data_IF_473832948724
#
_entry.id   IF_473832948724
#
_cell.length_a   1.000
_cell.length_b   1.000
_cell.length_c   1.000
_cell.angle_alpha   90.00
_cell.angle_beta   90.00
_cell.angle_gamma   90.00
#
_symmetry.space_group_name_H-M   'P 1'
#
loop_
_entity.id
_entity.type
_entity.pdbx_description
1 polymer ?
#
# COMPACT_ATOMS: atom_id res chain seq x y z
N UNK A 1 9.22 -19.06 -2.99
CA UNK A 1 9.93 -18.27 -1.92
C UNK A 1 11.12 -17.40 -2.46
N UNK A 2 11.16 -16.13 -2.07
CA UNK A 2 12.44 -15.44 -2.87
C UNK A 2 13.58 -15.89 -3.39
N UNK A 3 14.22 -17.00 -2.16
CA UNK A 3 15.10 -17.77 -3.01
C UNK A 3 15.16 -18.24 -4.32
N UNK A 4 14.07 -19.14 -4.30
CA UNK A 4 13.75 -19.69 -5.82
C UNK A 4 13.34 -18.78 -6.77
N UNK A 5 12.97 -17.99 -6.82
CA UNK A 5 13.25 -16.79 -7.65
C UNK A 5 14.88 -16.40 -8.01
N UNK A 6 15.60 -16.07 -6.79
CA UNK A 6 16.65 -16.02 -7.16
C UNK A 6 17.62 -17.07 -8.30
N UNK A 7 17.41 -18.42 -7.23
CA UNK A 7 17.88 -18.99 -8.25
C UNK A 7 17.74 -20.15 -9.60
N UNK A 8 16.26 -19.16 -9.75
CA UNK A 8 15.86 -19.30 -11.53
C UNK A 8 16.56 -17.93 -12.02
N UNK A 9 17.22 -17.12 -11.62
CA UNK A 9 17.62 -16.28 -12.35
C UNK A 9 19.29 -16.34 -12.92
N UNK A 10 19.02 -15.85 -14.44
CA UNK A 10 20.20 -16.24 -15.35
C UNK A 10 21.38 -15.34 -14.66
N UNK A 11 22.58 -16.00 -15.07
CA UNK A 11 23.54 -15.29 -14.50
C UNK A 11 23.61 -13.81 -15.05
N UNK A 12 23.49 -13.54 -16.40
CA UNK A 12 23.36 -12.35 -17.24
C UNK A 12 21.92 -10.91 -16.72
N UNK A 13 21.11 -11.81 -15.69
CA UNK A 13 20.60 -10.90 -15.08
C UNK A 13 21.05 -9.98 -13.78
N UNK A 14 21.81 -10.78 -13.34
CA UNK A 14 23.46 -10.16 -12.20
C UNK A 14 24.28 -8.91 -13.15
N UNK A 15 24.65 -9.82 -14.14
CA UNK A 15 25.67 -9.12 -14.64
C UNK A 15 24.70 -7.24 -15.55
N UNK A 16 23.35 -7.34 -15.58
CA UNK A 16 22.66 -6.60 -16.48
C UNK A 16 22.30 -5.41 -15.13
N UNK A 17 22.44 -6.20 -13.59
CA UNK A 17 22.10 -5.19 -12.37
C UNK A 17 23.20 -4.85 -12.11
N UNK A 18 24.31 -5.63 -11.81
CA UNK A 18 25.28 -4.69 -11.36
C UNK A 18 26.24 -3.70 -12.42
N UNK A 19 25.93 -3.58 -13.61
CA UNK A 19 25.93 -2.43 -14.72
C UNK A 19 25.04 -1.06 -14.60
N UNK A 20 24.07 -1.54 -14.04
CA UNK A 20 22.58 -0.33 -13.67
C UNK A 20 22.89 0.46 -12.37
N UNK A 21 23.66 -0.62 -11.53
CA UNK A 21 23.29 -0.34 -9.94
C UNK A 21 24.66 -0.15 -9.33
N UNK A 22 25.09 1.22 -8.60
CA UNK A 22 26.52 1.06 -7.36
C UNK A 22 25.90 0.66 -6.26
N UNK A 23 25.60 -0.53 -6.13
CA UNK A 23 25.71 -1.53 -4.47
C UNK A 23 27.01 -1.28 -4.27
N UNK A 24 26.79 -0.94 -2.85
CA UNK A 24 28.14 -0.87 -2.05
C UNK A 24 27.52 -1.90 -0.46
N UNK A 25 28.07 -2.74 -0.37
CA UNK A 25 28.26 -3.17 1.31
C UNK A 25 29.25 -2.89 1.67
N UNK A 26 29.08 -2.48 3.27
CA UNK A 26 29.88 -2.61 4.41
C UNK A 26 31.12 -3.47 4.46
N UNK A 27 31.09 -4.97 3.84
CA UNK A 27 32.09 -5.73 3.64
C UNK A 27 33.14 -5.32 2.53
N UNK A 28 32.38 -4.59 1.40
CA UNK A 28 32.92 -4.44 0.35
C UNK A 28 33.89 -2.56 0.55
N UNK A 29 33.45 -2.30 1.11
CA UNK A 29 33.60 -1.03 1.12
C UNK A 29 35.19 -1.18 2.38
N UNK A 30 34.89 -1.97 3.60
CA UNK A 30 36.21 -2.45 4.54
C UNK A 30 37.13 -3.05 3.93
N UNK A 31 36.78 -4.13 2.41
CA UNK A 31 38.03 -4.54 1.78
C UNK A 31 38.83 -3.86 0.70
N UNK A 32 38.11 -2.49 0.26
CA UNK A 32 38.51 -1.70 -0.78
C UNK A 32 38.74 -0.08 -0.72
N UNK A 33 38.33 -0.23 0.48
CA UNK A 33 38.42 1.49 0.61
C UNK A 33 39.39 1.91 2.32
N UNK A 34 39.83 3.09 2.21
CA UNK A 34 40.67 3.24 3.26
C UNK A 34 39.31 3.99 4.15
N UNK A 35 39.58 3.24 4.98
CA UNK A 35 38.47 3.17 6.44
C UNK A 35 38.77 4.73 7.22
N UNK A 36 40.04 5.09 7.24
CA UNK A 36 40.75 5.91 8.43
C UNK A 36 39.99 7.41 8.73
N UNK A 37 39.22 7.80 7.07
CA UNK A 37 38.69 9.10 7.42
C UNK A 37 37.21 8.87 8.06
N UNK A 38 36.73 7.39 7.70
CA UNK A 38 35.16 7.15 7.66
C UNK A 38 34.94 6.67 9.54
N UNK A 39 36.27 5.93 9.45
CA UNK A 39 35.78 5.22 11.12
C UNK A 39 35.79 3.65 11.01
N UNK A 40 35.67 3.01 12.03
CA UNK A 40 35.03 1.72 12.38
C UNK A 40 33.16 1.42 12.02
N UNK A 41 33.24 0.82 10.70
CA UNK A 41 31.39 0.39 10.85
C UNK A 41 31.40 -0.43 12.31
N UNK A 42 30.35 -0.10 13.26
CA UNK A 42 29.91 -0.97 13.84
C UNK A 42 29.18 -2.04 13.27
N UNK A 43 29.76 -3.14 14.54
CA UNK A 43 29.51 -4.63 14.92
C UNK A 43 27.96 -4.76 14.95
N UNK A 44 27.54 -5.62 14.31
CA UNK A 44 26.12 -5.61 13.88
C UNK A 44 25.95 -6.86 14.61
N UNK A 45 24.74 -7.12 15.63
CA UNK A 45 24.62 -8.16 16.04
C UNK A 45 23.06 -8.80 15.98
N UNK A 46 22.93 -9.99 16.16
CA UNK A 46 22.00 -10.98 15.79
C UNK A 46 20.98 -9.78 15.84
N UNK A 47 19.67 -9.98 14.91
CA UNK A 47 18.42 -9.33 15.36
C UNK A 47 17.60 -9.88 16.38
N UNK A 48 16.78 -9.24 17.34
CA UNK A 48 16.10 -9.99 17.82
C UNK A 48 14.55 -9.42 17.68
N UNK A 49 13.54 -10.13 17.33
CA UNK A 49 11.98 -10.44 16.94
C UNK A 49 11.46 -10.71 17.68
N UNK A 50 10.70 -9.55 18.05
CA UNK A 50 9.53 -9.50 19.06
C UNK A 50 8.34 -9.56 18.40
N UNK A 51 6.84 -10.56 18.89
CA UNK A 51 6.02 -10.57 18.30
C UNK A 51 4.98 -10.09 19.23
N UNK A 52 4.29 -8.59 18.99
CA UNK A 52 3.47 -8.29 19.86
C UNK A 52 2.44 -8.32 19.22
N UNK A 53 1.00 -8.48 20.13
CA UNK A 53 -0.31 -8.53 19.42
C UNK A 53 -0.57 -6.95 19.26
N UNK A 54 -1.55 -6.88 18.56
CA UNK A 54 -2.15 -5.10 18.33
C UNK A 54 -2.55 -4.83 19.71
N UNK A 55 -3.10 -5.55 20.54
CA UNK A 55 -3.41 -4.41 21.82
C UNK A 55 -3.49 -5.72 23.02
N UNK A 56 -3.93 -5.60 24.28
CA UNK A 56 -4.42 -6.37 25.19
C UNK A 56 -6.13 -6.27 25.23
N UNK A 57 -6.08 -5.47 24.64
CA UNK A 57 -8.24 -5.29 24.60
C UNK A 57 -8.92 -6.30 23.96
N UNK A 58 -9.72 -6.98 24.27
CA UNK A 58 -10.73 -7.53 24.62
C UNK A 58 -11.58 -7.37 23.10
N UNK A 59 -12.70 -6.06 23.85
CA UNK A 59 -13.61 -5.46 23.02
C UNK A 59 -13.39 -4.92 21.52
N UNK A 60 -12.55 -5.20 20.74
CA UNK A 60 -11.72 -4.93 19.50
C UNK A 60 -11.47 -6.22 19.14
N UNK A 61 -11.61 -5.57 17.16
CA UNK A 61 -11.05 -6.85 16.43
C UNK A 61 -9.63 -7.43 16.45
N UNK A 62 -9.46 -8.58 16.66
CA UNK A 62 -7.58 -9.31 17.01
C UNK A 62 -7.23 -9.13 15.53
N UNK A 63 -6.10 -9.69 14.88
CA UNK A 63 -5.71 -9.31 13.54
C UNK A 63 -5.89 -10.20 12.96
N UNK A 64 -6.30 -11.57 13.23
CA UNK A 64 -7.32 -12.30 12.06
C UNK A 64 -8.94 -12.14 12.05
N UNK A 65 -9.12 -11.26 12.72
CA UNK A 65 -10.67 -10.47 12.50
C UNK A 65 -10.42 -9.38 11.37
N UNK A 66 -9.27 -8.54 11.41
CA UNK A 66 -9.41 -7.81 10.54
C UNK A 66 -8.63 -8.16 9.17
N UNK A 67 -7.90 -9.29 9.10
CA UNK A 67 -7.39 -10.02 8.20
C UNK A 67 -8.84 -10.38 7.32
N UNK A 68 -9.21 -11.35 8.28
CA UNK A 68 -11.10 -12.02 7.65
C UNK A 68 -12.00 -10.86 7.18
N UNK A 69 -11.85 -9.32 7.78
CA UNK A 69 -12.62 -8.05 6.62
C UNK A 69 -11.99 -7.69 5.99
N UNK A 70 -10.59 -7.64 5.66
CA UNK A 70 -9.82 -7.01 4.83
C UNK A 70 -10.35 -8.01 3.76
N UNK A 71 -10.23 -9.22 3.45
CA UNK A 71 -10.29 -10.11 2.53
C UNK A 71 -11.73 -10.23 1.83
N UNK A 72 -12.69 -9.60 2.49
CA UNK A 72 -14.15 -9.42 2.14
C UNK A 72 -14.10 -7.97 1.04
N UNK A 73 -13.20 -7.09 1.28
CA UNK A 73 -13.08 -5.63 0.62
C UNK A 73 -12.76 -6.03 -0.63
N UNK A 74 -13.89 -5.31 -1.70
CA UNK A 74 -13.55 -5.62 -3.26
C UNK A 74 -12.81 -4.31 -3.60
N UNK A 75 -12.76 -3.61 -2.84
CA UNK A 75 -11.90 -2.01 -3.34
C UNK A 75 -12.72 -1.66 -5.01
N UNK A 76 -14.25 -1.56 -4.73
CA UNK A 76 -14.71 -1.01 -5.56
C UNK A 76 -14.58 0.25 -6.45
N UNK A 77 -13.79 1.18 -5.22
CA UNK A 77 -13.76 2.04 -5.92
C UNK A 77 -12.39 2.47 -6.64
N UNK A 78 -11.32 1.41 -6.62
CA UNK A 78 -10.23 1.37 -7.46
C UNK A 78 -10.34 0.36 -8.65
N UNK A 79 -11.40 -0.02 -9.20
CA UNK A 79 -12.33 -0.96 -10.28
C UNK A 79 -13.09 -0.73 -10.79
N UNK A 80 -13.29 0.91 -11.36
CA UNK A 80 -14.57 1.14 -11.70
C UNK A 80 -14.79 0.67 -13.42
N UNK A 81 -13.49 0.16 -14.10
CA UNK A 81 -13.72 -0.22 -15.57
C UNK A 81 -14.30 -1.71 -15.36
N UNK A 82 -14.73 -2.36 -13.98
CA UNK A 82 -14.93 -3.27 -13.92
C UNK A 82 -17.02 -3.24 -13.58
N UNK A 83 -17.31 -1.80 -13.82
CA UNK A 83 -18.91 -1.60 -13.67
C UNK A 83 -19.50 -0.73 -15.17
N UNK A 84 -18.46 -0.77 -16.06
CA UNK A 84 -18.60 -0.38 -17.19
C UNK A 84 -19.94 -1.06 -18.45
N UNK A 85 -20.89 -0.82 -18.67
CA UNK A 85 -21.81 -1.14 -19.54
C UNK A 85 -21.28 -2.21 -20.58
N UNK A 86 -21.40 -3.39 -20.67
CA UNK A 86 -20.87 -4.56 -21.57
C UNK A 86 -21.36 -3.55 -22.97
N UNK A 87 -21.57 -2.77 -23.54
CA UNK A 87 -22.38 -2.55 -24.66
C UNK A 87 -21.00 -1.05 -24.72
N UNK A 88 -20.92 -0.46 -24.08
CA UNK A 88 -19.88 0.44 -23.71
C UNK A 88 -18.15 0.25 -23.64
N UNK A 89 -18.40 -1.23 -23.01
CA UNK A 89 -16.30 -1.33 -22.33
C UNK A 89 -15.85 -1.56 -23.77
N UNK A 90 -15.92 -1.57 -24.63
CA UNK A 90 -15.15 -1.57 -26.07
C UNK A 90 -14.57 -0.46 -26.28
N UNK A 91 -15.29 0.60 -26.07
CA UNK A 91 -14.44 2.25 -26.14
C UNK A 91 -13.63 2.50 -24.95
N UNK A 92 -13.47 1.43 -23.72
CA UNK A 92 -13.16 2.39 -22.78
C UNK A 92 -11.59 1.12 -23.09
N UNK A 93 -11.65 0.19 -23.76
CA UNK A 93 -10.61 -0.90 -23.88
C UNK A 93 -9.70 -0.10 -25.07
N UNK A 94 -10.23 0.24 -25.89
CA UNK A 94 -9.49 1.09 -27.29
C UNK A 94 -8.96 2.41 -27.07
N UNK A 95 -9.80 2.65 -25.85
CA UNK A 95 -8.94 4.24 -25.22
C UNK A 95 -7.72 3.70 -24.22
N UNK A 96 -8.09 2.54 -23.57
CA UNK A 96 -6.93 2.81 -22.29
C UNK A 96 -6.00 1.63 -22.08
N UNK A 97 -6.31 0.38 -23.24
CA UNK A 97 -5.56 -0.67 -23.12
C UNK A 97 -4.25 -0.32 -23.92
N UNK A 98 -3.36 -0.37 -23.32
CA UNK A 98 -1.69 -0.46 -24.15
C UNK A 98 -1.49 -1.44 -24.46
N UNK A 99 -1.24 -1.54 -25.89
CA UNK A 99 -0.20 -2.40 -26.56
C UNK A 99 1.40 -2.49 -26.22
N UNK A 100 2.04 -3.42 -25.87
CA UNK A 100 3.09 -3.94 -24.93
C UNK A 100 3.40 -4.16 -26.37
N UNK A 101 5.20 -3.76 -26.95
CA UNK A 101 5.83 -4.21 -27.93
C UNK A 101 5.75 -5.73 -28.22
N UNK A 102 5.42 -6.81 -28.90
CA UNK A 102 5.76 -7.45 -29.25
C UNK A 102 5.09 -9.24 -28.66
N UNK A 103 3.91 -8.48 -27.32
CA UNK A 103 3.57 -9.67 -26.12
C UNK A 103 2.06 -9.12 -26.50
N UNK A 104 1.48 -8.29 -26.61
CA UNK A 104 0.10 -8.54 -26.11
C UNK A 104 -0.56 -7.20 -26.04
N UNK A 105 -1.35 -7.19 -25.47
CA UNK A 105 -2.50 -6.10 -24.89
C UNK A 105 -2.05 -5.67 -23.32
N UNK A 106 -1.35 -5.13 -22.60
CA UNK A 106 -2.19 -4.75 -21.04
C UNK A 106 -3.60 -4.19 -21.11
N UNK A 107 -4.64 -4.76 -20.06
CA UNK A 107 -5.86 -4.32 -20.17
C UNK A 107 -5.99 -3.34 -18.72
N UNK A 108 -6.53 -2.41 -18.96
CA UNK A 108 -6.97 -1.34 -17.88
C UNK A 108 -7.43 -1.97 -16.85
N UNK A 109 -8.58 -3.20 -17.29
CA UNK A 109 -8.90 -4.35 -16.16
C UNK A 109 -7.99 -4.91 -15.09
N UNK A 110 -7.22 -5.16 -16.23
CA UNK A 110 -6.05 -6.24 -15.26
C UNK A 110 -4.93 -5.47 -13.99
N UNK A 111 -4.84 -3.82 -15.00
CA UNK A 111 -4.42 -3.43 -14.13
C UNK A 111 -4.86 -2.47 -12.55
N UNK A 112 -6.51 -2.45 -12.68
CA UNK A 112 -7.29 -2.34 -11.43
C UNK A 112 -7.24 -3.28 -10.48
N UNK A 113 -7.13 -4.97 -11.26
CA UNK A 113 -7.77 -5.88 -10.13
C UNK A 113 -5.88 -6.01 -9.43
N UNK A 114 -4.48 -5.64 -9.91
CA UNK A 114 -3.49 -5.63 -9.42
C UNK A 114 -2.91 -4.47 -8.52
N UNK A 115 -4.12 -3.55 -8.64
CA UNK A 115 -3.67 -2.31 -7.86
C UNK A 115 -5.08 -2.87 -6.49
N UNK A 116 -6.03 -3.63 -6.81
CA UNK A 116 -7.07 -3.90 -5.61
C UNK A 116 -6.10 -4.75 -4.52
N UNK A 117 -5.89 -5.89 -5.48
CA UNK A 117 -4.55 -7.20 -4.63
C UNK A 117 -3.76 -6.20 -4.11
N UNK A 118 -2.35 -5.65 -4.51
CA UNK A 118 -1.97 -4.37 -3.63
C UNK A 118 -2.46 -3.51 -2.41
N UNK A 119 -3.67 -2.95 -2.74
CA UNK A 119 -3.87 -2.05 -2.13
C UNK A 119 -4.04 -3.32 -0.51
N UNK A 120 -4.87 -4.38 -0.85
CA UNK A 120 -4.94 -5.40 0.42
C UNK A 120 -3.80 -5.72 0.66
N UNK A 121 -2.91 -5.70 0.14
CA UNK A 121 -1.70 -5.96 0.86
C UNK A 121 -1.05 -4.87 1.60
N UNK A 122 -0.67 -3.70 0.91
CA UNK A 122 -0.80 -2.56 1.78
C UNK A 122 -1.55 -1.93 3.13
N UNK A 123 -2.39 -2.29 3.02
CA UNK A 123 -3.66 -2.51 4.53
C UNK A 123 -2.77 -3.31 5.51
N UNK A 124 -2.68 -4.46 4.86
CA UNK A 124 -1.87 -5.38 6.20
C UNK A 124 -0.71 -5.27 6.48
N UNK A 125 -0.17 -4.44 5.87
CA UNK A 125 1.22 -3.81 6.25
C UNK A 125 1.63 -2.54 6.82
N UNK A 126 0.65 -1.99 7.03
CA UNK A 126 0.40 -1.03 7.44
C UNK A 126 -0.17 -1.40 9.05
N UNK A 127 -1.13 -2.05 8.73
CA UNK A 127 -1.41 -2.47 10.39
C UNK A 127 -0.65 -3.55 11.23
N UNK A 128 0.14 -3.97 10.12
CA UNK A 128 1.29 -4.57 11.39
C UNK A 128 2.62 -3.78 11.29
N UNK A 129 2.59 -2.45 10.54
CA UNK A 129 3.82 -1.35 11.12
C UNK A 129 2.87 -0.69 12.52
N UNK A 130 2.13 -0.22 12.37
CA UNK A 130 1.21 0.87 12.96
C UNK A 130 -0.08 0.99 12.89
N UNK A 131 -1.25 0.82 14.35
CA UNK A 131 -2.13 0.96 14.08
C UNK A 131 -2.94 2.26 13.72
N UNK A 132 -2.33 3.17 13.97
CA UNK A 132 -2.13 4.87 13.53
C UNK A 132 -1.83 4.89 12.03
N UNK A 133 -0.90 3.94 11.50
CA UNK A 133 -1.15 4.23 9.27
C UNK A 133 -2.13 3.45 8.91
N UNK A 134 -2.78 2.07 9.83
CA UNK A 134 -3.72 2.02 9.11
C UNK A 134 -4.74 2.55 9.23
N UNK A 135 -4.93 3.14 10.55
CA UNK A 135 -6.82 3.65 10.87
C UNK A 135 -6.63 5.17 9.67
N UNK A 136 -5.54 5.93 9.84
CA UNK A 136 -5.39 7.16 8.71
C UNK A 136 -5.81 6.77 6.96
N UNK A 137 -5.46 5.27 6.95
CA UNK A 137 -5.36 4.63 5.37
C UNK A 137 -6.63 4.37 5.46
N UNK A 138 -7.33 3.97 5.88
CA UNK A 138 -9.47 3.60 6.04
C UNK A 138 -9.45 4.66 6.40
N UNK A 139 -9.42 5.79 7.09
CA UNK A 139 -9.97 7.13 6.64
C UNK A 139 -9.68 7.75 5.65
N UNK A 140 -8.63 7.82 4.84
CA UNK A 140 -8.96 7.97 3.60
C UNK A 140 -9.49 7.47 2.67
N UNK A 141 -9.50 6.10 2.30
CA UNK A 141 -10.60 5.04 1.89
C UNK A 141 -11.98 5.44 2.12
N UNK A 142 -12.06 5.39 3.04
CA UNK A 142 -13.29 5.99 3.58
C UNK A 142 -13.74 7.29 2.90
N UNK A 143 -12.90 8.61 3.00
CA UNK A 143 -13.49 9.47 2.00
C UNK A 143 -13.72 9.31 0.58
N UNK A 144 -12.59 8.44 0.10
CA UNK A 144 -12.85 8.11 -1.62
C UNK A 144 -14.14 7.28 -1.77
N UNK A 145 -14.32 6.48 -1.16
CA UNK A 145 -15.61 5.82 -0.98
C UNK A 145 -16.76 6.60 -1.36
N UNK A 146 -17.27 7.61 -0.23
CA UNK A 146 -18.34 8.28 0.66
C UNK A 146 -18.32 9.69 -0.71
N UNK A 147 -16.99 10.06 -1.16
CA UNK A 147 -16.67 10.98 -1.90
C UNK A 147 -17.30 10.46 -3.93
N UNK A 148 -17.50 8.95 -3.68
CA UNK A 148 -17.46 8.53 -4.94
C UNK A 148 -18.96 8.41 -4.84
N UNK A 149 -19.64 7.95 -3.85
CA UNK A 149 -21.16 8.08 -3.47
C UNK A 149 -22.21 8.77 -3.72
N UNK A 150 -21.06 10.45 -3.04
CA UNK A 150 -21.70 11.54 -3.82
C UNK A 150 -21.97 11.53 -5.07
N UNK A 151 -20.54 11.56 -5.82
CA UNK A 151 -20.79 11.86 -7.09
C UNK A 151 -21.95 10.96 -8.32
N UNK A 152 -21.95 10.16 -7.62
CA UNK A 152 -23.12 8.90 -8.44
C UNK A 152 -24.53 9.63 -8.14
N UNK A 153 -25.05 10.08 -6.69
CA UNK A 153 -25.88 10.71 -5.99
C UNK A 153 -26.27 11.91 -6.66
N UNK A 154 -25.48 12.93 -7.10
CA UNK A 154 -25.45 13.97 -7.82
C UNK A 154 -25.77 13.59 -9.39
N UNK A 155 -25.15 12.79 -10.24
CA UNK A 155 -25.60 12.33 -11.23
C UNK A 155 -27.02 11.48 -11.39
N UNK A 156 -27.26 11.26 -10.33
CA UNK A 156 -28.74 10.69 -10.65
C UNK A 156 -30.12 11.40 -10.55
N UNK A 157 -29.51 12.27 -9.56
CA UNK A 157 -30.25 13.62 -9.12
C UNK A 157 -30.42 14.59 -10.48
N UNK A 158 -29.54 15.09 -11.01
CA UNK A 158 -29.04 16.24 -11.84
C UNK A 158 -28.87 15.58 -13.41
N UNK A 159 -28.67 14.53 -13.61
CA UNK A 159 -28.41 14.04 -15.61
C UNK A 159 -27.49 14.70 -15.58
N UNK A 160 -26.32 15.35 -14.89
CA UNK A 160 -25.36 15.94 -15.72
C UNK A 160 -24.36 15.18 -15.95
N UNK A 161 -23.31 15.00 -16.90
CA UNK A 161 -22.59 14.01 -17.24
C UNK A 161 -21.19 14.53 -16.29
N UNK A 162 -20.94 14.12 -15.09
CA UNK A 162 -20.13 13.71 -14.64
C UNK A 162 -18.88 13.04 -14.96
N UNK A 163 -17.76 12.94 -15.14
CA UNK A 163 -16.82 12.35 -15.14
C UNK A 163 -16.24 11.80 -13.84
N UNK A 164 -15.47 10.52 -13.79
CA UNK A 164 -14.93 10.11 -12.85
C UNK A 164 -13.02 10.47 -13.39
N UNK A 165 -12.44 10.83 -12.81
CA UNK A 165 -11.25 11.17 -12.86
C UNK A 165 -10.64 9.66 -12.28
N UNK A 166 -9.03 9.19 -12.79
CA UNK A 166 -8.57 8.28 -12.25
C UNK A 166 -8.34 8.41 -10.72
N UNK A 167 -9.04 7.73 -9.59
CA UNK A 167 -8.43 7.81 -8.05
C UNK A 167 -7.17 7.39 -7.75
N UNK A 168 -6.13 6.76 -9.27
CA UNK A 168 -5.04 6.32 -8.64
C UNK A 168 -3.89 7.96 -8.53
N UNK A 169 -4.23 9.11 -8.57
CA UNK A 169 -3.81 10.54 -8.38
C UNK A 169 -3.79 10.55 -6.64
N UNK A 170 -4.63 10.37 -5.89
CA UNK A 170 -5.04 9.90 -4.55
C UNK A 170 -4.37 8.82 -3.71
N UNK A 171 -3.92 7.67 -4.27
CA UNK A 171 -2.89 6.55 -4.16
C UNK A 171 -1.94 7.28 -4.10
N UNK A 172 -1.27 7.96 -4.54
CA UNK A 172 0.28 8.40 -4.63
C UNK A 172 0.72 9.20 -3.38
N UNK A 173 -0.52 10.08 -3.14
CA UNK A 173 -0.53 11.25 -2.05
C UNK A 173 -0.46 9.77 -0.40
N UNK A 174 -1.25 8.53 -0.59
CA UNK A 174 -1.37 7.52 0.43
C UNK A 174 0.00 7.12 0.60
N UNK A 175 0.93 6.45 -0.38
CA UNK A 175 2.52 5.95 -0.04
C UNK A 175 3.47 6.41 -0.16
N UNK A 176 3.41 8.15 -0.07
CA UNK A 176 4.55 9.14 -0.60
C UNK A 176 5.62 8.87 0.74
N UNK A 177 5.32 7.99 1.98
CA UNK A 177 5.84 7.71 2.82
C UNK A 177 6.87 6.24 2.79
N UNK A 178 5.98 5.60 1.74
CA UNK A 178 6.80 4.12 2.09
C UNK A 178 7.56 3.83 0.69
N UNK A 179 9.00 3.76 0.73
CA UNK A 179 10.28 3.69 0.18
C UNK A 179 10.55 1.72 -0.59
N UNK A 180 9.58 0.93 0.11
CA UNK A 180 9.50 -0.45 -0.30
C UNK A 180 8.42 -0.77 -1.38
N UNK A 181 7.68 0.35 -2.13
CA UNK A 181 6.31 0.00 -3.01
C UNK A 181 6.95 0.65 -4.54
N UNK A 182 7.15 -0.18 -5.32
CA UNK A 182 7.31 0.37 -6.91
C UNK A 182 6.51 1.49 -7.03
N UNK A 183 7.15 3.04 -6.98
CA UNK A 183 6.30 3.90 -7.62
C UNK A 183 5.91 3.74 -9.09
N UNK A 184 4.33 3.93 -9.42
CA UNK A 184 3.59 2.96 -10.26
C UNK A 184 3.69 4.75 -11.23
N UNK A 185 4.87 6.17 -10.30
CA UNK A 185 5.15 7.35 -11.17
C UNK A 185 6.20 7.07 -12.15
N UNK A 186 6.43 7.52 -13.37
CA UNK A 186 7.04 8.12 -14.25
C UNK A 186 7.17 6.74 -15.02
N UNK A 187 6.16 6.40 -15.54
CA UNK A 187 5.94 6.15 -16.94
C UNK A 187 4.92 6.71 -17.71
N UNK A 188 5.29 7.46 -18.64
CA UNK A 188 4.70 8.79 -19.69
C UNK A 188 3.37 7.70 -20.01
N UNK A 189 2.92 6.50 -20.09
CA UNK A 189 1.69 5.25 -19.87
C UNK A 189 0.23 5.57 -19.40
N UNK A 190 0.38 6.94 -19.15
CA UNK A 190 -1.08 7.24 -18.35
C UNK A 190 -1.73 8.04 -17.69
N UNK A 191 -1.83 8.89 -19.07
CA UNK A 191 -3.05 9.42 -19.21
C UNK A 191 -4.20 9.41 -17.88
N UNK A 192 -4.61 9.63 -17.36
CA UNK A 192 -5.84 9.70 -16.16
C UNK A 192 -6.92 9.01 -16.73
N UNK A 193 -7.09 8.33 -16.65
CA UNK A 193 -8.61 7.64 -16.86
C UNK A 193 -9.98 8.28 -16.18
N UNK A 194 -10.83 8.67 -17.59
CA UNK A 194 -11.81 9.22 -17.38
C UNK A 194 -12.87 8.15 -17.74
N UNK A 195 -13.69 7.82 -17.24
CA UNK A 195 -15.13 7.15 -17.08
C UNK A 195 -16.29 7.88 -16.83
N UNK A 196 -17.12 8.18 -18.11
CA UNK A 196 -18.36 8.50 -17.67
C UNK A 196 -19.50 8.10 -16.77
N UNK A 197 -19.78 8.12 -15.76
CA UNK A 197 -21.20 7.72 -15.53
C UNK A 197 -22.07 7.10 -16.13
N UNK A 198 -22.34 7.88 -17.19
CA UNK A 198 -23.87 7.72 -18.11
C UNK A 198 -23.24 6.30 -18.38
N UNK A 199 -22.00 5.40 -18.68
CA UNK A 199 -21.49 4.33 -19.43
C UNK A 199 -21.37 3.19 -18.50
N UNK A 200 -21.84 3.58 -17.12
CA UNK A 200 -22.04 2.99 -16.24
C UNK A 200 -22.64 2.31 -15.92
N UNK A 201 -23.06 0.50 -14.86
CA UNK A 201 -23.89 0.11 -14.13
C UNK A 201 -23.59 0.94 -12.67
N UNK A 202 -24.61 1.68 -12.26
CA UNK A 202 -24.36 2.41 -10.99
C UNK A 202 -25.15 1.71 -10.39
N UNK A 203 -26.52 1.60 -10.56
CA UNK A 203 -26.88 0.32 -9.42
C UNK A 203 -25.90 -0.69 -8.50
N UNK A 204 -24.70 -1.50 -9.39
CA UNK A 204 -24.28 -2.64 -9.13
C UNK A 204 -22.86 -1.90 -8.50
N UNK A 205 -22.21 -0.76 -8.93
CA UNK A 205 -21.15 -0.05 -8.08
C UNK A 205 -21.54 0.14 -7.16
N UNK A 206 -22.28 1.15 -6.89
CA UNK A 206 -23.43 2.01 -5.81
C UNK A 206 -23.67 0.77 -4.52
N UNK A 207 -23.98 -0.39 -5.23
CA UNK A 207 -23.99 -1.38 -4.41
C UNK A 207 -22.87 -1.78 -3.66
N UNK A 208 -21.56 -1.96 -4.67
CA UNK A 208 -20.07 -2.42 -3.60
C UNK A 208 -19.75 -1.31 -2.90
N UNK A 209 -19.71 -0.22 -3.47
CA UNK A 209 -19.45 0.80 -2.57
C UNK A 209 -19.73 1.09 -0.50
N UNK A 210 -21.34 0.58 -1.05
CA UNK A 210 -21.66 0.84 -0.02
C UNK A 210 -21.18 -0.35 1.12
N UNK A 211 -21.10 -1.96 0.32
CA UNK A 211 -20.85 -3.04 1.42
C UNK A 211 -19.37 -2.60 1.26
N UNK A 212 -18.24 -2.03 0.74
CA UNK A 212 -17.08 -1.93 0.99
C UNK A 212 -16.98 -0.81 2.25
N UNK A 213 -17.65 0.40 2.11
CA UNK A 213 -18.14 1.47 3.13
C UNK A 213 -18.21 1.02 4.46
N UNK A 214 -19.56 -0.11 4.47
CA UNK A 214 -20.05 -0.83 5.70
C UNK A 214 -18.63 -1.84 6.92
N UNK A 215 -18.04 -2.34 5.77
CA UNK A 215 -16.47 -2.83 5.93
C UNK A 215 -15.60 -1.98 6.86
N UNK A 216 -15.40 -1.03 6.27
CA UNK A 216 -14.42 0.16 6.85
C UNK A 216 -15.13 0.58 7.73
N UNK A 217 -16.18 1.18 8.21
CA UNK A 217 -16.72 1.64 9.40
C UNK A 217 -16.42 0.85 9.91
N UNK A 218 -16.47 -0.37 10.27
CA UNK A 218 -16.60 -1.77 11.03
C UNK A 218 -15.49 -1.73 11.44
N UNK A 219 -13.66 -2.02 10.74
CA UNK A 219 -12.55 -1.59 11.03
C UNK A 219 -12.32 -0.42 11.58
N UNK A 220 -12.84 0.56 11.21
CA UNK A 220 -12.39 2.19 12.50
C UNK A 220 -12.82 1.95 13.52
N UNK A 221 -14.06 1.63 13.25
CA UNK A 221 -14.89 1.48 15.09
C UNK A 221 -14.15 0.60 16.23
N UNK A 222 -13.57 -0.51 15.33
CA UNK A 222 -12.30 -0.95 16.11
C UNK A 222 -11.05 -0.22 16.53
N UNK A 223 -10.85 0.07 15.33
CA UNK A 223 -9.18 0.96 15.41
C UNK A 223 -9.14 1.78 16.52
N UNK A 224 -10.51 2.53 16.38
CA UNK A 224 -10.44 3.80 17.24
C UNK A 224 -10.86 3.77 18.73
N UNK A 225 -11.18 2.86 19.25
CA UNK A 225 -10.93 2.27 20.76
C UNK A 225 -9.19 1.72 21.21
N UNK A 226 -8.75 1.56 20.20
CA UNK A 226 -7.09 2.03 20.31
C UNK A 226 -6.13 2.77 20.76
N UNK A 227 -6.19 3.36 22.10
CA UNK A 227 -5.75 4.36 22.03
C UNK A 227 -3.97 4.10 22.17
N UNK A 228 -2.82 5.16 22.23
CA UNK A 228 -1.42 5.04 22.28
C UNK A 228 -1.47 4.00 23.54
N UNK A 229 -1.86 4.34 24.17
CA UNK A 229 -1.48 3.40 25.51
C UNK A 229 -1.72 2.09 25.73
N UNK A 230 -2.89 1.89 24.88
CA UNK A 230 -3.18 0.34 24.64
C UNK A 230 -3.00 -0.05 23.33
N UNK A 231 -2.16 0.74 22.44
CA UNK A 231 -1.44 -0.03 20.94
C UNK A 231 -0.40 -0.97 22.03
N UNK A 232 0.27 -2.13 21.54
CA UNK A 232 0.98 -3.04 22.24
C UNK A 232 2.62 -2.66 21.82
N UNK A 233 2.68 -2.48 20.29
CA UNK A 233 3.56 -2.45 19.49
C UNK A 233 4.07 -1.32 19.98
N UNK A 234 3.73 -0.17 19.69
CA UNK A 234 3.98 1.33 20.39
C UNK A 234 4.61 0.97 21.77
N UNK A 235 4.02 1.07 22.88
CA UNK A 235 4.53 0.57 23.95
C UNK A 235 5.86 0.38 24.21
N UNK A 236 5.90 -1.16 24.10
CA UNK A 236 7.13 -2.04 23.72
C UNK A 236 8.23 -1.16 22.61
N UNK A 237 8.13 -0.48 21.68
CA UNK A 237 8.70 0.35 21.22
C UNK A 237 9.09 1.27 21.83
N UNK A 238 8.60 1.70 22.82
CA UNK A 238 8.68 3.19 23.85
C UNK A 238 9.90 2.49 25.13
N UNK A 239 9.35 1.21 25.21
CA UNK A 239 10.36 1.00 26.70
C UNK A 239 11.46 1.08 25.66
N UNK A 240 11.86 0.27 25.18
CA UNK A 240 12.65 -0.59 24.02
C UNK A 240 14.02 1.03 23.90
N UNK A 241 13.36 1.79 23.28
CA UNK A 241 14.19 3.19 23.39
C UNK A 241 14.63 3.93 24.81
N UNK A 242 13.60 3.93 25.54
CA UNK A 242 13.95 4.18 26.80
C UNK A 242 15.39 3.68 27.31
N UNK A 243 15.01 2.39 27.06
CA UNK A 243 16.02 1.24 27.99
C UNK A 243 17.30 1.67 26.88
N UNK A 244 17.60 1.95 25.46
CA UNK A 244 18.95 2.18 25.12
C UNK A 244 19.26 3.49 25.24
N UNK A 245 18.34 4.65 25.52
CA UNK A 245 18.93 6.10 26.16
C UNK A 245 19.57 5.82 27.17
N UNK A 246 18.89 4.96 28.66
CA UNK A 246 19.12 4.96 29.79
C UNK A 246 20.50 3.68 29.76
N UNK A 247 20.93 2.94 28.67
CA UNK A 247 22.02 1.74 28.96
C UNK A 247 22.49 2.25 27.45
N UNK A 248 23.16 2.97 26.42
CA UNK A 248 23.65 2.71 24.93
C UNK A 248 24.49 1.66 25.29
N UNK A 249 24.59 0.88 23.97
CA UNK A 249 25.04 -0.12 23.70
C UNK A 249 26.53 0.73 23.30
N UNK A 250 26.57 1.78 22.44
CA UNK A 250 27.90 2.34 22.47
C UNK A 250 28.14 3.79 23.46
N UNK A 251 29.18 4.00 24.07
CA UNK A 251 28.79 4.85 25.57
C UNK A 251 29.20 6.20 24.69
N UNK A 252 28.27 7.09 25.54
CA UNK A 252 27.72 8.23 24.80
C UNK A 252 26.91 8.55 23.82
N UNK A 253 27.04 7.58 22.69
CA UNK A 253 25.77 7.87 22.01
C UNK A 253 24.14 7.26 22.09
N UNK A 254 23.55 7.84 22.28
CA UNK A 254 22.22 7.93 22.70
C UNK A 254 21.29 7.81 21.66
N UNK A 255 21.80 7.73 20.47
CA UNK A 255 21.10 8.00 18.93
C UNK A 255 20.11 6.39 19.16
N UNK A 256 18.84 6.09 18.64
CA UNK A 256 18.28 5.32 17.98
C UNK A 256 17.53 6.00 16.70
N UNK A 257 17.80 4.82 16.03
CA UNK A 257 17.29 4.79 14.58
C UNK A 257 15.94 3.89 14.27
N UNK A 258 14.59 4.82 13.92
CA UNK A 258 13.67 3.69 13.85
C UNK A 258 13.39 3.65 12.45
#
# INVERSE_FOLDING_TARGET
TARAILDSLDFDFFELLDSVTIARSRKHIQTFYDTKDIGQFPERRKPLSFHSPLTQRTDVMSFNEIFEQLSLLKLAVYAPISYILPSRLKKYEEMYDTQVAGKGKLKQADREKSLQALMTTNLLKRLESSIESFRLTLQSLRANHTNTLAKISTFNQTGNVASIDDLTDQLENLDADDDDLPTIGDSEIGGKVKISLADMDLPSWEHELKVDLEIIDALLASMNKITPADDAKLQHLKALVLEKIAAPLNPGNKKVLI
#
